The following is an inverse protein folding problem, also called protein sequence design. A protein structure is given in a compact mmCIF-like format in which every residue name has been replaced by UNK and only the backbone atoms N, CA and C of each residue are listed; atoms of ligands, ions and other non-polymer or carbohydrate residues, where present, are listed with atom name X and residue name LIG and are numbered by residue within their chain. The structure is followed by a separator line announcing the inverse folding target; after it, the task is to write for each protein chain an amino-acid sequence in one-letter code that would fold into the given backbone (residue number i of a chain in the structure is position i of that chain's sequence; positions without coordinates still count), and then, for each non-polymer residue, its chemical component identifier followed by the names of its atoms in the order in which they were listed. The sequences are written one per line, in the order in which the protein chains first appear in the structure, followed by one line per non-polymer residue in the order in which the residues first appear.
data_IF_181694730099
#
_entry.id   IF_181694730099
#
_cell.length_a   1.000
_cell.length_b   1.000
_cell.length_c   1.000
_cell.angle_alpha   90.00
_cell.angle_beta   90.00
_cell.angle_gamma   90.00
#
_symmetry.space_group_name_H-M   'P 1'
#
loop_
_entity.id
_entity.type
_entity.pdbx_description
1 polymer ?
#
# COMPACT_ATOMS: atom_id res chain seq x y z
N UNK A 1 -35.55 43.13 9.76
CA UNK A 1 -34.70 41.43 9.78
C UNK A 1 -34.42 41.65 8.21
N UNK A 2 -33.14 41.52 8.66
CA UNK A 2 -31.88 41.52 7.63
C UNK A 2 -31.45 40.27 7.20
N UNK A 3 -31.92 39.46 6.04
CA UNK A 3 -31.23 39.22 5.19
C UNK A 3 -30.41 39.72 4.01
N UNK A 4 -29.48 40.04 4.01
CA UNK A 4 -28.19 39.79 2.72
C UNK A 4 -27.39 39.13 2.61
N UNK A 5 -27.52 38.01 1.86
CA UNK A 5 -27.32 37.11 1.31
C UNK A 5 -26.48 37.40 -0.06
N UNK A 6 -25.29 38.15 -0.20
CA UNK A 6 -24.67 37.96 -1.23
C UNK A 6 -24.30 37.08 -2.02
N UNK A 7 -25.01 36.54 -3.32
CA UNK A 7 -24.28 35.64 -3.98
C UNK A 7 -22.91 36.25 -4.36
N UNK A 8 -21.78 35.28 -4.07
CA UNK A 8 -20.41 35.93 -4.45
C UNK A 8 -19.92 34.75 -5.20
N UNK A 9 -20.53 34.87 -6.60
CA UNK A 9 -19.95 34.50 -7.69
C UNK A 9 -18.15 34.34 -7.91
N UNK A 10 -17.96 33.14 -7.17
CA UNK A 10 -16.40 33.56 -7.28
C UNK A 10 -15.85 32.78 -8.73
N UNK A 11 -15.34 34.04 -9.38
CA UNK A 11 -14.20 34.05 -10.61
C UNK A 11 -13.02 33.03 -10.70
N UNK A 12 -13.21 32.15 -11.22
CA UNK A 12 -12.31 31.06 -11.41
C UNK A 12 -11.10 31.41 -12.56
N UNK A 13 -10.37 32.36 -12.15
CA UNK A 13 -9.54 32.51 -12.63
C UNK A 13 -8.26 31.76 -12.33
N UNK A 14 -7.39 31.88 -13.80
CA UNK A 14 -6.23 30.74 -13.81
C UNK A 14 -6.26 29.25 -14.59
N UNK A 15 -6.05 28.55 -15.37
CA UNK A 15 -4.70 28.43 -15.52
C UNK A 15 -3.89 28.57 -16.50
N UNK A 16 -2.94 29.77 -17.49
CA UNK A 16 -2.21 29.96 -18.24
C UNK A 16 -1.28 28.82 -18.97
N UNK A 17 -1.22 28.56 -20.49
CA UNK A 17 -0.89 27.64 -21.13
C UNK A 17 0.85 28.18 -21.12
N UNK A 18 1.62 27.43 -20.33
CA UNK A 18 3.31 27.75 -20.10
C UNK A 18 3.73 26.76 -21.40
N UNK A 19 4.56 27.36 -22.34
CA UNK A 19 5.22 27.27 -23.26
C UNK A 19 5.82 25.76 -23.65
N UNK A 20 4.94 25.33 -24.71
CA UNK A 20 5.59 23.98 -25.39
C UNK A 20 6.82 24.68 -26.40
N UNK A 21 7.74 24.57 -25.58
CA UNK A 21 9.27 25.08 -26.81
C UNK A 21 10.18 24.00 -26.61
N UNK A 22 10.89 23.88 -27.30
CA UNK A 22 12.00 23.08 -27.05
C UNK A 22 12.27 22.03 -26.80
N UNK A 23 12.52 20.36 -27.72
CA UNK A 23 13.42 20.26 -28.53
C UNK A 23 13.91 18.68 -28.56
N UNK A 24 13.70 18.07 -29.66
CA UNK A 24 14.23 16.58 -29.39
C UNK A 24 15.08 16.66 -31.20
N UNK A 25 16.44 17.02 -30.96
CA UNK A 25 17.19 16.56 -32.46
C UNK A 25 17.98 15.31 -31.69
N UNK A 26 17.31 13.97 -32.96
CA UNK A 26 17.90 13.38 -33.75
C UNK A 26 19.58 13.04 -33.53
N UNK A 27 19.63 11.84 -33.26
CA UNK A 27 20.96 11.15 -33.82
C UNK A 27 22.14 11.31 -32.95
N UNK A 28 22.33 9.89 -32.54
CA UNK A 28 23.64 9.19 -33.43
C UNK A 28 23.99 7.90 -32.92
N UNK A 29 24.00 6.69 -33.37
CA UNK A 29 24.30 5.56 -33.65
C UNK A 29 26.16 5.49 -33.05
N UNK A 30 26.55 4.75 -32.10
CA UNK A 30 28.01 4.51 -32.32
C UNK A 30 28.24 2.80 -32.01
N UNK A 31 28.35 1.92 -32.84
CA UNK A 31 28.72 0.80 -31.84
C UNK A 31 30.12 0.51 -31.76
N UNK A 32 30.42 -0.47 -30.98
CA UNK A 32 31.60 -0.79 -30.38
C UNK A 32 31.43 -2.41 -30.00
N UNK A 33 31.90 -3.29 -30.71
CA UNK A 33 32.07 -4.76 -29.90
C UNK A 33 33.33 -4.33 -29.45
N UNK A 34 33.62 -5.38 -28.08
CA UNK A 34 34.91 -5.56 -27.66
C UNK A 34 35.13 -6.57 -26.86
N UNK A 35 35.82 -7.70 -27.71
CA UNK A 35 36.21 -8.84 -27.11
C UNK A 35 37.68 -9.31 -26.67
N UNK A 36 38.09 -9.77 -25.37
CA UNK A 36 38.98 -10.50 -25.26
C UNK A 36 39.21 -10.92 -24.10
N UNK A 37 38.69 -12.42 -23.68
CA UNK A 37 39.84 -13.65 -23.87
C UNK A 37 40.42 -13.52 -23.13
N UNK A 38 40.47 -15.25 -22.11
CA UNK A 38 41.67 -16.12 -21.82
C UNK A 38 41.79 -15.68 -20.48
N UNK A 39 41.72 -16.27 -19.38
CA UNK A 39 42.22 -17.07 -18.64
C UNK A 39 41.60 -18.82 -17.92
N UNK A 40 42.31 -20.37 -18.95
CA UNK A 40 41.88 -20.93 -18.26
C UNK A 40 42.83 -21.66 -17.43
N UNK A 41 42.97 -21.55 -16.56
CA UNK A 41 44.09 -22.71 -15.57
C UNK A 41 43.27 -23.81 -14.92
N UNK A 42 43.58 -25.10 -15.95
CA UNK A 42 43.55 -26.12 -15.76
C UNK A 42 45.06 -27.00 -14.61
N UNK A 43 44.22 -27.80 -13.92
CA UNK A 43 45.39 -28.74 -13.37
C UNK A 43 45.28 -28.21 -11.87
N UNK A 44 45.26 -29.47 -11.08
CA UNK A 44 45.27 -31.25 -10.96
C UNK A 44 45.02 -30.98 -9.22
N UNK A 45 44.07 -32.50 -9.41
CA UNK A 45 44.34 -33.81 -8.45
C UNK A 45 44.75 -33.41 -6.98
N UNK A 46 43.87 -34.01 -5.98
CA UNK A 46 44.25 -35.16 -5.06
C UNK A 46 42.94 -35.03 -4.32
N UNK A 47 42.02 -36.21 -4.33
CA UNK A 47 41.99 -37.43 -3.35
C UNK A 47 42.11 -37.04 -2.07
N UNK A 48 40.86 -37.42 -0.78
CA UNK A 48 40.36 -38.82 -1.28
C UNK A 48 38.96 -38.60 0.16
N UNK A 49 38.24 -40.10 0.14
CA UNK A 49 36.93 -39.98 1.02
C UNK A 49 37.21 -39.90 2.76
N UNK A 50 36.04 -39.96 3.86
CA UNK A 50 36.14 -40.76 4.25
C UNK A 50 34.41 -40.95 4.87
N UNK A 51 33.68 -41.90 4.61
CA UNK A 51 32.39 -42.35 4.98
C UNK A 51 32.91 -43.47 6.40
N UNK A 52 31.78 -43.37 7.39
CA UNK A 52 31.22 -44.68 7.68
C UNK A 52 31.72 -44.74 9.21
N UNK A 53 31.10 -44.72 10.41
CA UNK A 53 30.53 -45.65 11.13
C UNK A 53 29.16 -45.37 11.64
N UNK A 54 28.53 -46.93 11.69
CA UNK A 54 27.10 -46.90 12.63
C UNK A 54 26.77 -47.74 14.02
N UNK A 55 26.11 -47.19 14.22
CA UNK A 55 25.32 -47.98 15.76
C UNK A 55 26.05 -48.16 16.90
N UNK A 56 25.58 -48.11 17.82
CA UNK A 56 24.06 -48.46 18.25
C UNK A 56 23.86 -47.78 19.62
N UNK A 57 22.05 -47.87 19.68
CA UNK A 57 21.52 -47.76 21.28
C UNK A 57 22.38 -47.49 22.84
N UNK A 58 21.64 -47.18 23.57
CA UNK A 58 21.35 -47.68 24.96
C UNK A 58 20.22 -46.32 25.70
N UNK A 59 19.37 -47.20 26.07
CA UNK A 59 17.82 -46.38 27.11
C UNK A 59 18.07 -45.91 28.23
N UNK A 60 17.94 -44.83 28.59
CA UNK A 60 17.67 -44.17 30.12
C UNK A 60 15.89 -43.93 30.35
N UNK A 61 15.50 -44.04 30.52
CA UNK A 61 13.90 -44.21 31.05
C UNK A 61 14.61 -43.31 32.54
N UNK A 62 13.74 -42.05 32.99
CA UNK A 62 13.26 -41.56 34.00
C UNK A 62 11.51 -40.80 34.08
N UNK A 63 10.76 -42.25 34.89
CA UNK A 63 10.18 -41.46 35.46
C UNK A 63 9.71 -40.23 36.18
N UNK A 64 8.62 -39.06 36.07
CA UNK A 64 7.99 -38.25 37.18
C UNK A 64 7.05 -37.96 36.41
N UNK A 65 5.75 -38.54 37.45
CA UNK A 65 4.64 -37.88 36.78
C UNK A 65 4.18 -37.12 38.34
N UNK A 66 3.73 -35.62 38.12
CA UNK A 66 2.79 -34.63 38.59
C UNK A 66 2.33 -33.92 37.52
N UNK A 67 0.63 -34.28 37.43
CA UNK A 67 -0.42 -33.83 38.26
C UNK A 67 -0.87 -32.28 38.56
N UNK A 68 -2.23 -31.94 37.95
CA UNK A 68 -2.79 -31.04 37.61
C UNK A 68 -3.00 -29.56 37.36
N UNK A 69 -3.86 -29.28 36.68
CA UNK A 69 -4.48 -27.49 36.45
C UNK A 69 -4.58 -27.41 34.78
N UNK A 70 -6.13 -28.20 33.68
CA UNK A 70 -7.06 -26.83 34.43
C UNK A 70 -6.65 -25.90 34.26
N UNK A 71 -6.70 -24.88 32.83
CA UNK A 71 -7.69 -23.51 32.67
C UNK A 71 -7.52 -23.41 31.44
N UNK A 72 -9.13 -23.11 31.19
CA UNK A 72 -9.44 -22.98 29.46
C UNK A 72 -8.66 -21.88 29.49
N UNK A 73 -8.56 -21.35 28.06
CA UNK A 73 -8.62 -19.99 27.43
C UNK A 73 -8.86 -20.37 25.91
N UNK A 74 -10.34 -19.71 25.66
CA UNK A 74 -11.01 -19.15 25.10
C UNK A 74 -10.94 -17.71 24.50
N UNK A 75 -10.09 -17.67 23.84
CA UNK A 75 -9.95 -15.83 23.47
C UNK A 75 -9.78 -15.73 21.66
N UNK A 76 -11.24 -15.73 21.32
CA UNK A 76 -11.46 -14.37 20.90
C UNK A 76 -11.76 -13.73 19.44
N UNK A 77 -12.11 -14.46 18.94
CA UNK A 77 -12.33 -13.66 17.55
C UNK A 77 -13.43 -12.79 17.54
N UNK A 78 -13.17 -11.80 17.61
CA UNK A 78 -13.97 -10.80 17.98
C UNK A 78 -14.10 -10.26 16.30
N UNK A 79 -15.40 -10.62 16.36
CA UNK A 79 -16.22 -10.23 15.04
C UNK A 79 -16.35 -8.75 15.92
N UNK A 80 -15.84 -7.44 14.51
CA UNK A 80 -16.96 -6.79 14.57
C UNK A 80 -17.75 -6.64 13.62
N UNK A 81 -18.86 -6.85 13.46
CA UNK A 81 -19.84 -7.02 12.54
C UNK A 81 -20.93 -5.53 13.12
N UNK A 82 -20.83 -4.21 12.85
CA UNK A 82 -21.89 -3.47 12.78
C UNK A 82 -21.70 -2.83 11.78
N UNK A 83 -22.70 -2.13 10.73
CA UNK A 83 -23.32 -1.36 10.10
C UNK A 83 -23.40 -0.09 10.52
N UNK A 84 -22.84 1.29 10.26
CA UNK A 84 -22.96 2.45 10.51
C UNK A 84 -22.61 3.48 9.39
N UNK A 85 -23.40 3.77 8.64
CA UNK A 85 -23.71 4.88 7.38
C UNK A 85 -22.80 5.96 8.00
N UNK A 86 -22.03 6.09 7.19
CA UNK A 86 -20.63 7.24 6.86
C UNK A 86 -20.09 8.23 8.41
N UNK A 87 -19.17 7.07 9.39
CA UNK A 87 -18.82 7.85 10.15
C UNK A 87 -17.30 8.02 8.98
N UNK A 88 -16.86 9.38 9.29
CA UNK A 88 -15.28 9.97 8.89
C UNK A 88 -14.91 8.66 9.36
N UNK A 89 -14.71 7.68 8.82
CA UNK A 89 -13.50 6.49 9.01
C UNK A 89 -11.81 7.28 9.12
N UNK A 90 -11.24 7.45 10.47
CA UNK A 90 -9.99 7.40 9.73
C UNK A 90 -9.03 6.78 10.58
N UNK A 91 -7.93 6.68 10.67
CA UNK A 91 -6.67 6.03 11.15
C UNK A 91 -5.81 7.24 11.50
N UNK A 92 -5.29 7.27 12.96
CA UNK A 92 -4.40 7.96 14.02
C UNK A 92 -2.92 6.92 13.80
N UNK A 93 -1.94 6.54 13.16
CA UNK A 93 -0.64 5.95 13.51
C UNK A 93 0.31 6.61 13.26
N UNK A 94 1.54 6.63 14.66
CA UNK A 94 2.71 7.36 14.94
C UNK A 94 2.59 9.06 14.18
N UNK A 95 1.37 9.86 14.68
CA UNK A 95 1.16 11.29 14.40
C UNK A 95 0.72 11.49 12.94
N UNK A 96 0.29 9.98 12.12
CA UNK A 96 -0.37 10.01 10.73
C UNK A 96 -1.24 9.66 10.72
N UNK A 97 -2.14 10.94 10.41
CA UNK A 97 -3.61 10.71 10.53
C UNK A 97 -4.01 9.97 8.80
N UNK A 98 -4.55 9.24 8.46
CA UNK A 98 -4.54 8.76 7.04
C UNK A 98 -6.83 8.58 7.14
N UNK A 99 -7.32 9.28 5.92
CA UNK A 99 -8.25 9.09 5.80
C UNK A 99 -8.80 8.51 4.35
N UNK A 100 -9.96 8.54 4.05
CA UNK A 100 -10.27 8.11 2.51
C UNK A 100 -11.71 8.72 2.59
N UNK A 101 -11.64 9.40 1.17
CA UNK A 101 -13.29 9.98 0.79
C UNK A 101 -13.63 9.25 -0.77
N UNK A 102 -14.73 8.81 -0.74
CA UNK A 102 -15.53 8.65 -1.89
C UNK A 102 -15.94 9.54 -2.85
N UNK A 103 -15.69 10.25 -3.90
CA UNK A 103 -16.83 11.07 -3.71
C UNK A 103 -17.37 10.42 -5.74
N UNK A 104 -19.11 10.59 -6.17
CA UNK A 104 -19.14 10.04 -6.94
C UNK A 104 -19.21 11.07 -8.40
N UNK A 105 -18.63 10.81 -9.63
CA UNK A 105 -18.74 11.84 -10.47
C UNK A 105 -19.32 11.12 -12.08
N UNK A 106 -20.65 11.32 -12.26
CA UNK A 106 -21.35 10.10 -13.33
C UNK A 106 -20.75 9.25 -12.95
N UNK A 107 -20.29 8.51 -14.05
CA UNK A 107 -20.04 6.59 -13.72
C UNK A 107 -18.89 6.42 -13.29
N UNK A 108 -18.31 7.57 -12.56
CA UNK A 108 -16.76 7.31 -12.24
C UNK A 108 -17.09 7.54 -10.71
N UNK A 109 -16.29 6.60 -9.57
CA UNK A 109 -15.96 6.62 -8.19
C UNK A 109 -14.59 7.20 -8.14
N UNK A 110 -14.23 7.97 -7.42
CA UNK A 110 -13.05 8.62 -7.02
C UNK A 110 -12.94 8.23 -5.54
N UNK A 111 -11.80 7.73 -5.91
CA UNK A 111 -11.16 7.02 -4.42
C UNK A 111 -10.26 7.84 -4.03
N UNK A 112 -10.04 8.87 -2.73
CA UNK A 112 -9.24 9.78 -2.31
C UNK A 112 -8.94 9.62 -1.26
N UNK A 113 -7.27 9.13 -1.04
CA UNK A 113 -6.97 8.89 0.33
C UNK A 113 -5.98 9.64 0.82
N UNK A 114 -5.72 10.30 1.79
CA UNK A 114 -5.08 11.86 2.46
C UNK A 114 -4.66 11.14 3.27
N UNK A 115 -3.16 11.21 3.62
CA UNK A 115 -2.02 11.00 4.62
C UNK A 115 -1.94 12.54 5.27
N UNK A 116 -2.30 12.79 6.54
CA UNK A 116 -1.65 13.96 6.94
C UNK A 116 -0.96 13.84 8.26
N UNK A 117 0.41 14.91 8.79
CA UNK A 117 1.32 14.97 9.79
C UNK A 117 0.36 15.64 10.58
N UNK A 118 0.02 15.50 11.50
CA UNK A 118 -0.96 15.85 12.87
C UNK A 118 -0.01 16.04 13.93
N UNK A 119 1.22 15.68 13.45
CA UNK A 119 1.99 15.82 15.05
C UNK A 119 3.50 17.04 14.85
N UNK A 120 4.18 17.15 16.06
CA UNK A 120 5.06 18.58 15.73
C UNK A 120 6.53 18.40 15.36
N UNK A 121 6.68 17.01 14.37
CA UNK A 121 7.91 16.84 13.69
C UNK A 121 7.79 15.90 12.57
N UNK A 122 8.47 16.74 11.75
CA UNK A 122 9.08 16.10 9.84
C UNK A 122 8.63 14.25 9.84
N UNK A 123 7.90 13.79 9.61
CA UNK A 123 7.66 11.96 8.95
C UNK A 123 8.55 11.97 7.98
N UNK A 124 9.45 10.81 7.72
CA UNK A 124 9.86 10.43 6.40
C UNK A 124 9.32 9.14 6.49
N UNK A 125 8.23 9.55 5.13
CA UNK A 125 7.80 7.87 4.21
C UNK A 125 8.91 7.32 3.69
N UNK A 126 9.10 6.00 2.84
CA UNK A 126 9.52 4.81 2.46
C UNK A 126 8.58 4.25 1.91
N UNK A 127 8.71 4.40 0.41
CA UNK A 127 8.22 3.40 -0.61
C UNK A 127 8.69 2.43 -0.85
N UNK A 128 9.24 1.33 -1.37
CA UNK A 128 9.81 0.10 -1.87
C UNK A 128 9.94 0.08 -3.39
N UNK A 129 8.78 0.42 -3.62
CA UNK A 129 8.37 0.96 -5.27
C UNK A 129 7.54 1.66 -5.96
N UNK A 130 7.51 2.39 -7.00
CA UNK A 130 6.31 3.16 -7.40
C UNK A 130 4.60 2.50 -7.02
N UNK A 131 4.60 1.53 -6.22
CA UNK A 131 3.24 1.06 -6.55
C UNK A 131 3.21 2.03 -4.60
N UNK A 132 2.57 2.75 -4.79
CA UNK A 132 2.77 3.22 -3.32
C UNK A 132 1.01 3.49 -2.55
N UNK A 133 0.39 2.67 -2.90
CA UNK A 133 -1.13 2.45 -2.51
C UNK A 133 -2.14 1.60 -3.11
N UNK A 134 -3.11 1.03 -2.86
CA UNK A 134 -4.04 -0.47 -3.35
C UNK A 134 -5.02 0.29 -3.00
N UNK A 135 -6.14 0.09 -4.27
CA UNK A 135 -7.27 0.30 -4.02
C UNK A 135 -8.28 -0.80 -4.87
N UNK A 136 -9.25 -1.76 -3.80
CA UNK A 136 -9.65 -2.81 -4.60
C UNK A 136 -11.23 -2.67 -4.00
N UNK A 137 -12.02 -2.77 -4.82
CA UNK A 137 -13.41 -2.57 -4.93
C UNK A 137 -14.28 -4.10 -5.09
N UNK A 138 -14.97 -4.39 -4.19
CA UNK A 138 -15.32 -5.46 -4.08
C UNK A 138 -17.27 -5.20 -4.48
N UNK A 139 -17.69 -6.28 -5.09
CA UNK A 139 -19.45 -6.25 -5.39
C UNK A 139 -19.87 -6.77 -4.06
N UNK A 140 -21.39 -6.64 -3.42
CA UNK A 140 -22.05 -7.25 -2.42
C UNK A 140 -21.92 -8.78 -1.93
N UNK A 141 -21.51 -9.35 -3.32
CA UNK A 141 -20.97 -11.03 -3.22
C UNK A 141 -19.56 -11.05 -2.51
N UNK A 142 -18.70 -9.91 -2.81
CA UNK A 142 -17.31 -9.52 -2.35
C UNK A 142 -16.56 -10.34 -3.74
N UNK A 143 -16.96 -10.32 -4.80
CA UNK A 143 -16.34 -10.10 -6.37
C UNK A 143 -15.58 -9.47 -6.45
N UNK A 144 -13.85 -9.26 -6.71
CA UNK A 144 -13.26 -8.39 -6.75
C UNK A 144 -13.77 -7.77 -8.54
N UNK A 145 -14.43 -6.47 -8.93
CA UNK A 145 -15.14 -5.71 -9.81
C UNK A 145 -13.75 -5.25 -10.11
N UNK A 146 -13.14 -4.14 -9.61
CA UNK A 146 -11.70 -3.32 -9.64
C UNK A 146 -10.49 -3.54 -8.88
N UNK A 147 -9.50 -3.83 -9.29
CA UNK A 147 -8.42 -3.52 -8.48
C UNK A 147 -7.45 -2.13 -9.38
N UNK A 148 -6.70 -1.83 -8.40
CA UNK A 148 -5.60 -0.46 -8.66
C UNK A 148 -4.80 -1.19 -9.59
N UNK A 149 -3.93 -2.17 -8.92
CA UNK A 149 -2.63 -2.66 -9.56
C UNK A 149 -3.09 -3.76 -10.91
N UNK A 150 -3.74 -3.60 -11.66
CA UNK A 150 -4.27 -4.87 -12.09
C UNK A 150 -3.46 -4.17 -13.69
N UNK A 151 -2.97 -4.40 -14.53
CA UNK A 151 -2.84 -4.37 -15.88
C UNK A 151 -1.58 -3.20 -15.56
N UNK A 152 -1.16 -3.09 -14.33
CA UNK A 152 0.08 -1.26 -14.15
C UNK A 152 1.05 -2.53 -13.50
N UNK A 153 2.40 -1.57 -14.02
CA UNK A 153 3.61 -1.74 -14.03
C UNK A 153 4.48 -0.96 -13.12
N UNK A 154 5.03 -1.44 -11.80
CA UNK A 154 5.67 0.06 -10.79
C UNK A 154 6.74 0.00 -11.02
N UNK A 155 7.47 0.97 -11.18
CA UNK A 155 9.17 1.53 -11.03
C UNK A 155 9.34 0.54 -9.61
N UNK A 156 10.81 0.00 -10.25
CA UNK A 156 11.34 -0.68 -8.50
C UNK A 156 12.37 0.13 -8.04
N UNK A 157 11.98 1.19 -7.27
CA UNK A 157 12.72 2.26 -7.25
C UNK A 157 12.08 2.39 -5.84
N UNK A 158 12.81 2.90 -4.56
CA UNK A 158 12.54 3.79 -3.66
C UNK A 158 12.25 4.85 -3.27
N UNK A 159 11.32 5.00 -2.87
CA UNK A 159 10.69 6.92 -2.83
C UNK A 159 10.71 6.88 -1.81
N UNK A 160 10.80 8.14 -1.87
CA UNK A 160 11.23 8.78 -0.16
C UNK A 160 10.50 10.09 -0.49
N UNK A 161 9.08 10.40 0.40
CA UNK A 161 8.18 11.42 0.92
C UNK A 161 9.12 12.10 2.44
N UNK A 162 8.74 13.16 2.51
CA UNK A 162 9.22 14.09 3.68
C UNK A 162 7.24 14.90 4.41
N UNK A 163 7.10 14.82 5.16
CA UNK A 163 6.06 15.33 5.67
C UNK A 163 6.48 16.11 6.63
N UNK A 164 6.35 17.79 6.77
CA UNK A 164 6.38 18.65 7.68
C UNK A 164 4.81 18.72 8.65
N UNK A 165 4.70 18.80 9.35
CA UNK A 165 4.09 19.39 10.54
C UNK A 165 2.77 19.87 9.59
N UNK A 166 1.68 19.39 9.80
CA UNK A 166 1.02 19.60 9.01
C UNK A 166 0.72 19.91 8.06
N UNK A 167 1.53 19.25 6.85
CA UNK A 167 1.76 18.93 5.67
C UNK A 167 0.80 17.43 5.62
N UNK A 168 0.32 17.41 3.99
CA UNK A 168 -0.42 16.07 3.56
C UNK A 168 0.26 15.44 1.84
N UNK A 169 -0.32 14.13 1.92
CA UNK A 169 0.03 13.49 1.03
C UNK A 169 -1.35 13.36 0.32
N UNK A 170 -1.47 13.30 -0.91
CA UNK A 170 -3.15 12.78 -1.64
C UNK A 170 -2.85 11.91 -2.39
N UNK A 171 -3.22 10.79 -2.27
CA UNK A 171 -3.75 9.65 -3.39
C UNK A 171 -4.61 10.04 -3.96
N UNK A 172 -4.86 9.55 -4.96
CA UNK A 172 -6.23 9.67 -5.87
C UNK A 172 -6.32 8.87 -6.85
N UNK A 173 -7.52 7.53 -7.04
CA UNK A 173 -7.48 6.86 -8.14
C UNK A 173 -9.10 6.44 -8.38
N UNK A 174 -9.09 6.65 -9.58
CA UNK A 174 -10.25 6.91 -10.40
C UNK A 174 -10.67 5.68 -10.91
N UNK A 175 -11.79 5.02 -10.84
CA UNK A 175 -12.66 3.72 -11.62
C UNK A 175 -13.62 4.21 -12.25
N UNK A 176 -13.55 4.48 -13.45
CA UNK A 176 -14.48 4.58 -14.35
C UNK A 176 -14.69 3.55 -15.22
N UNK A 177 -16.35 3.67 -15.44
CA UNK A 177 -17.52 2.79 -15.96
C UNK A 177 -18.25 2.25 -15.04
N UNK A 178 -17.99 2.63 -13.61
CA UNK A 178 -18.76 2.17 -12.63
C UNK A 178 -20.51 1.97 -12.97
N UNK A 179 -20.86 1.14 -12.36
CA UNK A 179 -22.56 0.95 -12.97
C UNK A 179 -23.20 0.53 -11.18
N UNK A 180 -23.98 2.08 -11.40
CA UNK A 180 -24.23 1.93 -9.90
C UNK A 180 -25.51 0.60 -9.66
N UNK A 181 -25.99 -0.21 -10.34
CA UNK A 181 -26.64 -0.66 -10.28
C UNK A 181 -26.24 -2.57 -9.59
N UNK A 182 -24.95 -2.18 -9.34
CA UNK A 182 -23.85 -3.08 -8.62
C UNK A 182 -23.67 -3.01 -7.05
N UNK A 183 -24.18 -1.83 -6.51
CA UNK A 183 -24.22 -1.20 -5.45
C UNK A 183 -24.66 -2.28 -3.98
N UNK A 184 -24.49 -2.07 -3.07
CA UNK A 184 -23.08 -1.11 -2.27
C UNK A 184 -21.94 -2.14 -2.80
N UNK A 185 -21.14 -1.19 -2.81
CA UNK A 185 -19.74 -1.43 -3.08
C UNK A 185 -18.52 -1.41 -1.51
N UNK A 186 -17.82 -2.81 -1.70
CA UNK A 186 -17.01 -2.57 -0.44
C UNK A 186 -15.59 -2.23 -1.07
N UNK A 187 -14.85 -0.93 -0.76
CA UNK A 187 -13.60 -0.30 -1.15
C UNK A 187 -12.81 -0.59 0.35
N UNK A 188 -11.43 -1.53 -0.37
CA UNK A 188 -10.61 -1.47 -0.02
C UNK A 188 -9.18 -0.55 -0.29
N UNK A 189 -8.57 0.04 0.69
CA UNK A 189 -7.58 1.15 0.73
C UNK A 189 -6.12 0.59 1.37
N UNK A 190 -5.52 1.02 1.14
CA UNK A 190 -3.99 0.85 1.82
C UNK A 190 -2.96 1.59 0.96
N UNK A 191 -2.30 2.20 2.23
CA UNK A 191 -0.75 3.02 1.42
C UNK A 191 0.69 1.74 1.88
N UNK A 192 1.49 1.93 1.42
CA UNK A 192 2.34 0.78 0.72
C UNK A 192 3.41 1.11 1.56
N UNK A 193 3.61 1.95 2.52
CA UNK A 193 4.94 2.77 3.26
C UNK A 193 5.44 1.24 3.58
N UNK A 194 6.70 1.31 2.89
CA UNK A 194 7.68 -0.05 3.76
C UNK A 194 8.34 0.64 4.57
N UNK A 195 9.05 1.89 5.33
CA UNK A 195 9.48 2.33 6.56
C UNK A 195 8.25 3.73 6.95
N UNK A 196 8.96 4.08 7.98
CA UNK A 196 8.74 5.32 8.79
C UNK A 196 10.03 5.59 9.60
N UNK A 197 10.46 6.77 9.19
CA UNK A 197 11.35 7.39 10.04
C UNK A 197 12.62 6.44 9.78
N UNK A 198 12.89 5.50 8.77
CA UNK A 198 13.53 4.55 8.95
C UNK A 198 13.66 3.79 9.73
N UNK A 199 11.95 2.89 10.28
CA UNK A 199 11.95 1.75 10.61
C UNK A 199 10.77 0.97 10.02
N UNK A 200 10.96 -0.01 10.17
CA UNK A 200 9.69 -1.01 9.18
C UNK A 200 8.55 -0.52 10.32
N UNK A 201 7.35 -0.41 9.54
CA UNK A 201 6.05 -0.52 10.35
C UNK A 201 5.56 -2.04 10.74
N UNK A 202 5.11 -2.03 11.92
CA UNK A 202 4.55 -3.63 12.05
C UNK A 202 2.72 -3.67 11.36
N UNK A 203 2.94 -4.99 10.72
CA UNK A 203 1.64 -4.68 9.71
C UNK A 203 1.39 -4.02 8.83
N UNK A 204 0.30 -3.43 8.18
CA UNK A 204 0.09 -2.52 7.16
C UNK A 204 -0.98 -1.77 7.87
N UNK A 205 -1.03 -0.69 8.63
CA UNK A 205 -1.38 -0.09 9.80
C UNK A 205 -2.37 1.30 9.13
N UNK A 206 -1.96 1.84 7.61
CA UNK A 206 -2.51 2.61 6.72
C UNK A 206 -3.71 2.22 5.31
N UNK A 207 -4.67 0.99 6.07
CA UNK A 207 -5.40 0.40 5.50
C UNK A 207 -6.95 0.98 6.18
N UNK A 208 -7.71 0.96 5.11
CA UNK A 208 -8.95 1.23 5.63
C UNK A 208 -10.03 0.62 4.62
N UNK A 209 -11.43 0.15 5.16
CA UNK A 209 -12.64 -0.26 4.17
C UNK A 209 -13.36 0.51 4.45
N UNK A 210 -13.89 1.18 3.37
CA UNK A 210 -15.26 1.95 3.08
C UNK A 210 -16.43 1.38 2.68
N UNK A 211 -17.67 1.54 2.98
CA UNK A 211 -18.72 0.96 1.94
C UNK A 211 -19.37 1.92 0.94
N UNK A 212 -19.66 1.93 -0.36
CA UNK A 212 -20.57 2.66 -1.14
C UNK A 212 -21.74 2.42 -1.22
N UNK A 213 -22.78 3.52 -1.71
CA UNK A 213 -24.23 3.26 -2.33
C UNK A 213 -24.87 4.10 -2.67
N UNK A 214 -24.99 4.12 -3.95
CA UNK A 214 -25.49 5.06 -4.82
C UNK A 214 -26.89 6.09 -3.98
N UNK A 215 -26.85 7.08 -4.15
CA UNK A 215 -27.88 7.86 -3.72
C UNK A 215 -29.45 7.54 -4.55
N UNK A 216 -30.68 7.35 -3.76
CA UNK A 216 -31.63 6.64 -5.06
C UNK A 216 -32.01 8.28 -5.66
#
# INVERSE_FOLDING_TARGET
MDVTYFFRVGVMEMIKIKGLLSLLIIIMLVSACGQSNSNTNGDSLDNSPNQGNESESVDNDTNGNNDQGSSNEASEKESSDKNEEGEDQMILESDLEYSVQLHEDGSSLIVQMKLVNVGEQTKRLEFSSGHQFDVVIRDDHGEIIYDFAEDRVFTQAFITEELAPGEELIFEDTWTDMDPSVSPLQISTKLNIYQLDGQSLPGEPFQLEKTWSSEE
#
